data_IF_130667641398
#
_entry.id   IF_130667641398
#
_cell.length_a   1.000
_cell.length_b   1.000
_cell.length_c   1.000
_cell.angle_alpha   90.00
_cell.angle_beta   90.00
_cell.angle_gamma   90.00
#
_symmetry.space_group_name_H-M   'P 1'
#
loop_
_entity.id
_entity.type
_entity.pdbx_description
1 polymer ?
#
# COMPACT_ATOMS: atom_id res chain seq x y z
N UNK A 1 -36.21 -88.26 -30.70
CA UNK A 1 -35.62 -86.51 -30.84
C UNK A 1 -35.21 -86.16 -29.56
N UNK A 2 -34.13 -85.92 -29.01
CA UNK A 2 -34.09 -85.54 -27.62
C UNK A 2 -33.33 -84.15 -27.23
N UNK A 3 -33.86 -83.20 -26.60
CA UNK A 3 -33.09 -82.13 -26.46
C UNK A 3 -32.94 -81.99 -25.18
N UNK A 4 -31.48 -81.93 -25.13
CA UNK A 4 -30.69 -81.92 -24.03
C UNK A 4 -31.22 -80.85 -22.86
N UNK A 5 -31.09 -81.73 -21.91
CA UNK A 5 -31.39 -80.33 -20.48
C UNK A 5 -30.27 -79.66 -20.49
N UNK A 6 -29.88 -78.38 -20.32
CA UNK A 6 -29.03 -77.74 -19.44
C UNK A 6 -28.74 -77.95 -18.54
N UNK A 7 -27.76 -79.02 -18.23
CA UNK A 7 -27.09 -78.59 -16.58
C UNK A 7 -26.37 -77.88 -16.43
N UNK A 8 -27.18 -77.15 -15.82
CA UNK A 8 -26.42 -76.20 -14.41
C UNK A 8 -24.92 -76.78 -14.14
N UNK A 9 -24.22 -76.50 -14.03
CA UNK A 9 -22.81 -76.89 -13.36
C UNK A 9 -23.00 -76.77 -11.81
N UNK A 10 -23.11 -77.78 -11.58
CA UNK A 10 -23.07 -77.80 -9.99
C UNK A 10 -21.76 -77.75 -9.30
N UNK A 11 -20.93 -77.00 -9.57
CA UNK A 11 -19.76 -76.36 -8.77
C UNK A 11 -19.63 -76.63 -7.39
N UNK A 12 -19.02 -78.24 -7.27
CA UNK A 12 -18.50 -78.79 -6.17
C UNK A 12 -17.30 -78.30 -5.12
N UNK A 13 -17.78 -76.79 -4.21
CA UNK A 13 -16.94 -76.31 -3.70
C UNK A 13 -16.90 -77.33 -2.17
N UNK A 14 -15.74 -77.51 -1.86
CA UNK A 14 -15.36 -77.93 -0.26
C UNK A 14 -16.11 -77.15 0.49
N UNK A 15 -16.59 -77.83 1.93
CA UNK A 15 -17.11 -77.25 2.84
C UNK A 15 -16.37 -76.23 3.59
N UNK A 16 -14.80 -76.26 3.33
CA UNK A 16 -13.69 -75.22 3.67
C UNK A 16 -14.48 -73.63 3.03
N UNK A 17 -14.16 -74.10 1.44
CA UNK A 17 -14.42 -72.82 0.63
C UNK A 17 -16.10 -72.09 0.86
N UNK A 18 -17.17 -72.84 1.52
CA UNK A 18 -18.30 -72.18 1.08
C UNK A 18 -18.48 -71.32 2.74
N UNK A 19 -17.23 -71.89 3.84
CA UNK A 19 -17.23 -70.83 5.06
C UNK A 19 -16.38 -70.14 4.80
N UNK A 20 -15.52 -69.54 4.40
CA UNK A 20 -15.04 -68.65 3.33
C UNK A 20 -15.49 -67.91 3.15
N UNK A 21 -16.40 -67.95 1.85
CA UNK A 21 -17.23 -67.03 1.00
C UNK A 21 -18.11 -66.49 1.85
N UNK A 22 -18.60 -67.26 2.65
CA UNK A 22 -20.20 -66.85 3.42
C UNK A 22 -19.26 -65.66 4.82
N UNK A 23 -17.58 -65.83 5.14
CA UNK A 23 -17.29 -64.69 6.05
C UNK A 23 -16.52 -63.70 5.42
N UNK A 24 -16.05 -63.83 3.87
CA UNK A 24 -15.21 -62.46 2.76
C UNK A 24 -16.52 -61.65 2.59
N UNK A 25 -17.79 -62.89 2.42
CA UNK A 25 -19.59 -61.98 1.79
C UNK A 25 -19.73 -60.93 3.34
N UNK A 26 -19.80 -61.52 4.13
CA UNK A 26 -19.81 -60.81 5.32
C UNK A 26 -19.18 -59.36 5.77
N UNK A 27 -17.83 -59.79 5.83
CA UNK A 27 -16.35 -59.05 5.82
C UNK A 27 -16.86 -57.63 5.01
N UNK A 28 -16.99 -58.00 3.49
CA UNK A 28 -17.09 -56.99 2.27
C UNK A 28 -18.36 -56.09 2.76
N UNK A 29 -19.58 -56.79 3.16
CA UNK A 29 -20.44 -55.85 3.32
C UNK A 29 -20.35 -55.25 4.05
N UNK A 30 -19.84 -55.68 5.65
CA UNK A 30 -19.27 -54.64 6.75
C UNK A 30 -18.39 -53.17 6.07
N UNK A 31 -17.89 -53.76 5.32
CA UNK A 31 -16.57 -52.94 4.93
C UNK A 31 -17.49 -51.96 3.59
N UNK A 32 -18.70 -51.89 2.75
CA UNK A 32 -19.55 -51.41 1.97
C UNK A 32 -20.27 -50.29 2.51
N UNK A 33 -21.14 -51.17 3.82
CA UNK A 33 -22.33 -50.51 5.06
C UNK A 33 -21.02 -48.98 5.20
N UNK A 34 -19.85 -49.67 6.63
CA UNK A 34 -18.83 -48.49 6.81
C UNK A 34 -18.46 -47.08 5.85
N UNK A 35 -18.22 -47.77 4.42
CA UNK A 35 -17.57 -46.85 3.59
C UNK A 35 -18.43 -45.95 3.30
N UNK A 36 -19.78 -46.11 2.66
CA UNK A 36 -21.04 -45.91 2.98
C UNK A 36 -21.58 -44.46 3.52
N UNK A 37 -21.27 -44.78 5.10
CA UNK A 37 -21.69 -44.22 5.76
C UNK A 37 -20.55 -42.91 6.50
N UNK A 38 -19.26 -43.58 6.00
CA UNK A 38 -18.35 -42.48 5.90
C UNK A 38 -18.25 -41.22 5.10
N UNK A 39 -18.56 -41.97 3.92
CA UNK A 39 -18.68 -41.22 2.50
C UNK A 39 -20.21 -39.76 2.73
N UNK A 40 -20.94 -40.59 3.28
CA UNK A 40 -22.37 -39.55 3.36
C UNK A 40 -21.70 -37.99 4.12
N UNK A 41 -21.02 -38.97 5.71
CA UNK A 41 -20.99 -37.83 7.00
C UNK A 41 -20.00 -37.14 6.90
N UNK A 42 -18.58 -37.43 5.52
CA UNK A 42 -17.66 -36.12 4.79
C UNK A 42 -18.30 -35.41 4.02
N UNK A 43 -18.93 -35.78 3.20
CA UNK A 43 -19.80 -34.64 2.08
C UNK A 43 -20.19 -33.88 3.00
N UNK A 44 -20.73 -33.74 4.25
CA UNK A 44 -21.72 -33.14 4.97
C UNK A 44 -20.34 -32.32 5.92
N UNK A 45 -19.75 -32.65 6.33
CA UNK A 45 -18.70 -31.96 7.08
C UNK A 45 -18.11 -31.17 6.28
N UNK A 46 -17.39 -31.58 4.86
CA UNK A 46 -16.92 -30.88 3.87
C UNK A 46 -17.90 -29.75 3.71
N UNK A 47 -18.98 -29.50 3.40
CA UNK A 47 -19.72 -28.78 3.26
C UNK A 47 -20.22 -27.68 3.55
N UNK A 48 -20.27 -28.06 5.22
CA UNK A 48 -19.80 -27.29 7.01
C UNK A 48 -18.87 -26.20 6.22
N UNK A 49 -17.85 -26.94 6.40
CA UNK A 49 -16.59 -26.82 6.61
C UNK A 49 -16.24 -25.09 5.47
N UNK A 50 -16.76 -25.59 3.81
CA UNK A 50 -16.58 -24.63 3.06
C UNK A 50 -17.58 -23.40 3.19
N UNK A 51 -18.57 -23.70 3.71
CA UNK A 51 -19.68 -22.60 4.29
C UNK A 51 -19.36 -21.86 5.36
N UNK A 52 -18.86 -22.07 5.95
CA UNK A 52 -18.27 -21.63 7.33
C UNK A 52 -16.99 -20.99 7.25
N UNK A 53 -15.79 -21.07 6.36
CA UNK A 53 -14.65 -20.56 5.40
C UNK A 53 -15.31 -19.93 4.98
N UNK A 54 -15.97 -19.69 3.98
CA UNK A 54 -16.41 -18.58 3.05
C UNK A 54 -16.72 -17.46 3.93
N UNK A 55 -17.64 -17.98 4.83
CA UNK A 55 -18.32 -16.68 5.96
C UNK A 55 -17.31 -15.74 6.45
N UNK A 56 -16.53 -17.06 7.20
CA UNK A 56 -15.84 -16.30 8.27
C UNK A 56 -14.62 -15.74 7.07
N UNK A 57 -14.37 -15.93 6.09
CA UNK A 57 -13.44 -15.00 4.83
C UNK A 57 -14.17 -13.77 4.44
N UNK A 58 -15.44 -13.63 4.33
CA UNK A 58 -16.50 -12.34 3.88
C UNK A 58 -16.25 -11.56 5.06
N UNK A 59 -16.88 -11.83 5.97
CA UNK A 59 -16.50 -11.44 7.65
C UNK A 59 -14.74 -10.90 7.55
N UNK A 60 -14.29 -11.30 7.26
CA UNK A 60 -12.57 -10.81 7.35
C UNK A 60 -12.46 -10.02 7.11
N UNK A 61 -12.91 -9.85 5.55
CA UNK A 61 -12.45 -8.88 4.56
C UNK A 61 -13.65 -7.70 4.85
N UNK A 62 -14.76 -7.67 5.31
CA UNK A 62 -15.28 -6.63 6.08
C UNK A 62 -14.80 -6.16 7.00
N UNK A 63 -14.11 -6.62 8.06
CA UNK A 63 -13.80 -5.83 9.68
C UNK A 63 -12.12 -5.56 9.18
N UNK A 64 -11.59 -6.00 7.75
CA UNK A 64 -10.33 -5.42 7.74
C UNK A 64 -10.66 -4.44 6.58
N UNK A 65 -11.46 -4.11 5.86
CA UNK A 65 -12.31 -2.99 4.79
C UNK A 65 -12.15 -1.88 5.87
N UNK A 66 -12.80 -2.19 7.32
CA UNK A 66 -13.31 -1.20 7.86
C UNK A 66 -12.53 -0.55 9.13
N UNK A 67 -11.54 -1.29 9.45
CA UNK A 67 -9.91 -1.34 9.81
C UNK A 67 -9.78 0.14 9.18
N UNK A 68 -9.31 -0.63 8.17
CA UNK A 68 -8.42 0.25 7.19
C UNK A 68 -9.29 1.93 6.79
N UNK A 69 -10.40 1.93 6.42
CA UNK A 69 -10.95 3.32 6.02
C UNK A 69 -10.29 3.84 7.53
N UNK A 70 -10.80 3.21 8.86
CA UNK A 70 -10.45 4.26 9.87
C UNK A 70 -9.49 4.77 10.06
N UNK A 71 -8.50 3.50 9.63
CA UNK A 71 -6.70 3.91 10.24
C UNK A 71 -6.72 5.09 8.86
N UNK A 72 -6.75 4.87 7.94
CA UNK A 72 -6.52 5.99 6.53
C UNK A 72 -7.28 6.66 7.22
N UNK A 73 -8.56 7.52 7.60
CA UNK A 73 -9.04 8.77 7.92
C UNK A 73 -8.26 9.19 9.11
N UNK A 74 -8.05 8.32 10.37
CA UNK A 74 -7.08 9.33 11.04
C UNK A 74 -5.37 9.29 10.23
N UNK A 75 -5.11 8.71 9.59
CA UNK A 75 -3.84 9.52 8.87
C UNK A 75 -4.16 10.25 8.22
N UNK A 76 -5.19 10.57 7.11
CA UNK A 76 -5.42 11.50 6.46
C UNK A 76 -5.82 12.88 7.41
N UNK A 77 -6.66 12.61 8.51
CA UNK A 77 -6.62 13.81 9.34
C UNK A 77 -5.64 14.57 9.81
N UNK A 78 -4.84 13.72 10.31
CA UNK A 78 -2.95 13.72 11.12
C UNK A 78 -2.61 14.62 10.14
N UNK A 79 -2.19 14.32 8.58
CA UNK A 79 -1.39 14.90 7.69
C UNK A 79 -1.87 16.25 7.06
N UNK A 80 -3.57 16.44 7.35
CA UNK A 80 -4.08 17.89 7.35
C UNK A 80 -3.44 18.61 8.25
N UNK A 81 -3.82 18.53 9.85
CA UNK A 81 -3.51 18.92 10.34
C UNK A 81 -1.96 19.45 10.94
N UNK A 82 -0.98 18.35 10.62
CA UNK A 82 0.21 18.53 10.41
C UNK A 82 0.60 19.59 9.22
N UNK A 83 -0.14 19.46 8.18
CA UNK A 83 -0.02 20.53 7.27
C UNK A 83 -0.70 22.18 7.40
N UNK A 84 -1.28 21.91 8.09
CA UNK A 84 -1.83 23.44 8.48
C UNK A 84 -1.15 23.95 9.39
N UNK A 85 -0.21 23.33 10.33
CA UNK A 85 0.94 23.54 11.47
C UNK A 85 1.85 23.95 10.40
N UNK A 86 2.44 23.01 9.99
CA UNK A 86 3.27 23.54 9.11
C UNK A 86 2.98 24.74 8.02
N UNK A 87 2.18 24.98 7.63
CA UNK A 87 1.57 26.59 7.01
C UNK A 87 1.78 27.44 7.82
N UNK A 88 1.17 27.38 8.63
CA UNK A 88 1.18 28.69 9.50
C UNK A 88 2.33 29.04 9.71
N UNK A 89 3.37 28.40 10.30
CA UNK A 89 4.81 28.16 10.77
C UNK A 89 5.29 29.17 9.58
N UNK A 90 5.44 28.75 8.00
CA UNK A 90 5.37 29.56 7.25
C UNK A 90 5.08 30.72 6.64
N UNK A 91 3.86 31.41 6.99
CA UNK A 91 2.99 32.71 7.26
C UNK A 91 3.29 33.17 8.02
N UNK A 92 4.03 32.86 9.25
CA UNK A 92 4.50 33.70 10.29
C UNK A 92 5.60 34.32 9.82
N UNK A 93 6.66 33.69 9.43
CA UNK A 93 7.76 33.62 9.31
C UNK A 93 7.89 34.43 7.49
N UNK A 94 7.08 34.58 7.04
CA UNK A 94 6.97 35.62 5.65
C UNK A 94 6.80 36.49 5.75
N UNK A 95 5.32 36.46 7.04
CA UNK A 95 5.07 38.09 7.35
C UNK A 95 6.24 39.20 8.49
N UNK A 96 6.93 38.44 8.92
CA UNK A 96 8.06 39.07 9.53
C UNK A 96 8.92 39.21 8.72
N UNK A 97 9.24 38.16 7.51
CA UNK A 97 10.25 39.11 6.48
C UNK A 97 9.53 40.05 5.96
N UNK A 98 8.35 40.19 5.31
CA UNK A 98 7.84 41.28 4.50
C UNK A 98 7.56 42.20 5.91
N UNK A 99 7.51 42.30 7.12
CA UNK A 99 7.35 43.41 8.07
C UNK A 99 8.87 44.21 8.19
N UNK A 100 9.79 43.49 8.36
CA UNK A 100 11.20 43.59 8.38
C UNK A 100 11.51 44.10 6.68
N UNK A 101 10.96 43.87 5.90
CA UNK A 101 11.46 44.55 5.02
C UNK A 101 10.86 45.88 4.31
N UNK A 102 9.31 45.84 4.92
CA UNK A 102 8.52 47.36 4.61
C UNK A 102 9.38 48.40 5.68
N UNK A 103 9.99 48.07 6.87
CA UNK A 103 10.62 48.43 7.68
C UNK A 103 11.59 48.84 7.18
N UNK A 104 12.61 48.57 6.20
CA UNK A 104 13.91 48.82 5.98
C UNK A 104 13.37 49.86 4.48
N UNK A 105 12.49 49.20 3.79
CA UNK A 105 11.72 50.32 2.94
C UNK A 105 11.35 51.69 3.44
N UNK A 106 10.95 51.55 4.63
CA UNK A 106 10.50 53.07 4.66
C UNK A 106 11.32 53.35 5.66
N UNK A 107 12.12 53.11 6.49
CA UNK A 107 13.82 53.84 7.11
C UNK A 107 14.52 54.69 5.60
N UNK A 108 14.60 53.64 4.32
CA UNK A 108 15.27 54.42 3.45
C UNK A 108 14.00 55.74 2.61
N UNK A 109 13.00 55.28 2.46
CA UNK A 109 12.36 56.58 1.85
C UNK A 109 12.44 57.49 2.90
N UNK A 110 12.57 57.44 4.05
CA UNK A 110 12.24 58.73 5.28
C UNK A 110 13.61 59.22 5.25
N UNK A 111 15.25 58.72 4.94
CA UNK A 111 16.04 58.92 4.51
C UNK A 111 17.20 57.97 3.38
N UNK A 112 16.97 58.70 2.68
CA UNK A 112 17.51 58.45 1.05
C UNK A 112 19.10 57.94 1.31
N UNK A 113 19.76 59.48 2.23
CA UNK A 113 21.14 59.40 2.40
C UNK A 113 21.58 57.91 3.22
N UNK A 114 20.80 57.23 3.70
CA UNK A 114 21.26 55.91 4.10
C UNK A 114 21.08 54.77 3.00
N UNK A 115 20.98 55.06 1.93
CA UNK A 115 21.94 54.30 0.83
C UNK A 115 23.15 54.77 0.67
N UNK A 116 24.21 53.98 0.94
CA UNK A 116 25.64 54.39 0.64
C UNK A 116 25.47 54.55 -0.70
N UNK A 117 25.74 55.34 -1.04
CA UNK A 117 26.49 55.50 -2.79
C UNK A 117 27.96 54.44 -2.47
N UNK A 118 27.44 53.50 -3.49
CA UNK A 118 28.66 52.73 -3.81
C UNK A 118 29.64 53.24 -4.96
N UNK A 119 30.86 54.11 -5.24
CA UNK A 119 31.04 53.86 -6.13
C UNK A 119 31.91 52.56 -6.76
N UNK A 120 31.32 51.98 -7.82
CA UNK A 120 31.89 50.66 -8.02
C UNK A 120 33.05 50.99 -9.37
N UNK A 121 34.21 50.75 -9.35
CA UNK A 121 35.32 50.95 -10.30
C UNK A 121 34.68 49.85 -11.81
N UNK A 122 34.61 50.91 -12.95
CA UNK A 122 34.02 49.97 -14.31
C UNK A 122 35.56 49.44 -14.70
N UNK A 123 35.32 48.68 -16.06
CA UNK A 123 36.47 48.03 -16.36
C UNK A 123 37.74 48.72 -17.13
N UNK A 124 36.83 50.04 -17.47
CA UNK A 124 37.64 50.77 -17.63
C UNK A 124 38.69 51.98 -17.16
N UNK A 125 38.11 51.55 -15.64
CA UNK A 125 39.03 52.58 -14.49
C UNK A 125 39.46 51.54 -13.22
N UNK A 126 40.63 51.99 -13.34
CA UNK A 126 41.22 51.36 -12.42
C UNK A 126 41.36 51.66 -10.86
N UNK A 127 41.04 50.64 -10.20
CA UNK A 127 41.29 51.82 -8.82
C UNK A 127 42.48 51.61 -7.89
N UNK A 128 42.25 52.52 -7.14
CA UNK A 128 43.57 53.35 -6.13
C UNK A 128 44.06 52.26 -5.12
N UNK A 129 43.23 50.98 -4.66
CA UNK A 129 43.46 50.10 -4.30
C UNK A 129 42.88 48.96 -4.95
N UNK A 130 43.55 47.97 -5.31
CA UNK A 130 43.20 46.65 -6.13
C UNK A 130 42.77 45.53 -4.71
N UNK A 131 43.11 45.18 -3.95
CA UNK A 131 42.30 44.78 -2.53
C UNK A 131 41.06 44.98 -2.10
N UNK A 132 40.94 45.81 -2.06
CA UNK A 132 39.97 46.74 -1.40
C UNK A 132 38.49 46.74 -2.23
N UNK A 133 38.18 46.90 -3.37
CA UNK A 133 37.33 47.34 -4.17
C UNK A 133 37.10 46.15 -5.06
N UNK A 134 35.39 46.22 -5.33
CA UNK A 134 35.27 45.12 -6.38
C UNK A 134 34.88 45.89 -7.77
N UNK A 135 35.50 45.31 -9.10
CA UNK A 135 34.93 45.31 -10.43
C UNK A 135 34.25 44.98 -11.38
N UNK A 136 33.55 46.08 -11.68
CA UNK A 136 31.88 45.45 -12.34
C UNK A 136 31.93 45.45 -13.89
N UNK A 137 32.06 44.51 -14.47
CA UNK A 137 32.23 43.85 -15.85
C UNK A 137 30.68 44.11 -16.36
N UNK A 138 30.92 45.33 -17.33
CA UNK A 138 29.60 45.88 -18.23
C UNK A 138 29.45 44.71 -19.54
N UNK A 139 28.22 44.21 -19.23
CA UNK A 139 28.38 44.17 -21.44
C UNK A 139 28.39 44.37 -22.16
N UNK A 140 28.98 44.19 -23.50
CA UNK A 140 29.10 45.55 -24.66
C UNK A 140 27.78 46.21 -25.11
N UNK A 141 27.76 47.31 -24.83
CA UNK A 141 26.59 48.18 -25.28
C UNK A 141 25.65 48.75 -24.46
N UNK A 142 26.02 48.70 -22.58
CA UNK A 142 25.77 49.09 -21.99
C UNK A 142 26.00 50.35 -21.39
N UNK A 143 24.96 51.77 -21.05
CA UNK A 143 25.18 52.85 -20.85
C UNK A 143 26.18 52.90 -19.52
N UNK A 144 27.01 53.20 -19.07
CA UNK A 144 28.14 53.67 -18.30
C UNK A 144 27.75 54.37 -17.30
N UNK A 145 26.52 54.85 -17.14
CA UNK A 145 26.14 55.96 -16.16
C UNK A 145 25.45 55.00 -14.92
N UNK A 146 26.17 54.32 -14.53
CA UNK A 146 25.20 53.44 -12.72
C UNK A 146 25.27 54.55 -11.97
N UNK A 147 23.28 54.85 -11.38
CA UNK A 147 23.43 55.94 -10.19
C UNK A 147 24.34 55.36 -8.95
#
# INVERSE_FOLDING_TARGET
MTLAGEERPRIRLSVKTKILLVFLALSVSALLITGYLASVQIGDVSRYALDQSSALGDRAVEDSTVAMERDARESLLRMARDQAYISNIIFDRVAGEIEMMASYARALQSDPSRVRERHFSLQDDEPADRTSTTVLFLAPGVEQDIP
#
